data_IF_437055493540
#
_entry.id   IF_437055493540
#
_cell.length_a   1.000
_cell.length_b   1.000
_cell.length_c   1.000
_cell.angle_alpha   90.00
_cell.angle_beta   90.00
_cell.angle_gamma   90.00
#
_symmetry.space_group_name_H-M   'P 1'
#
loop_
_entity.id
_entity.type
_entity.pdbx_description
1 polymer ?
#
# COMPACT_ATOMS: atom_id res chain seq x y z
N UNK A 1 52.78 18.37 -35.04
CA UNK A 1 51.60 19.96 -34.76
C UNK A 1 50.65 19.61 -33.88
N UNK A 2 50.27 19.07 -32.95
CA UNK A 2 49.10 20.17 -32.31
C UNK A 2 47.81 20.23 -32.57
N UNK A 3 46.68 20.10 -31.65
CA UNK A 3 46.86 19.50 -30.18
C UNK A 3 45.30 18.41 -30.57
N UNK A 4 44.80 18.21 -29.27
CA UNK A 4 44.66 18.10 -27.46
C UNK A 4 43.04 18.80 -27.32
N UNK A 5 42.06 18.36 -26.28
CA UNK A 5 41.08 19.22 -26.15
C UNK A 5 39.97 18.42 -27.10
N UNK A 6 39.04 17.60 -26.66
CA UNK A 6 38.61 18.02 -24.86
C UNK A 6 37.02 16.48 -24.66
N UNK A 7 37.29 16.41 -23.56
CA UNK A 7 35.86 15.71 -23.25
C UNK A 7 34.76 16.35 -23.66
N UNK A 8 33.19 15.05 -23.81
CA UNK A 8 32.15 15.73 -23.39
C UNK A 8 31.24 14.24 -23.78
N UNK A 9 31.01 13.71 -22.45
CA UNK A 9 30.37 12.73 -22.50
C UNK A 9 28.89 13.32 -22.22
N UNK A 10 27.59 13.35 -23.00
CA UNK A 10 26.52 13.75 -22.82
C UNK A 10 26.26 12.35 -22.43
N UNK A 11 25.75 11.49 -21.48
CA UNK A 11 24.81 11.56 -20.51
C UNK A 11 24.17 13.48 -20.81
N UNK A 12 22.76 12.69 -21.55
CA UNK A 12 21.69 13.27 -20.87
C UNK A 12 20.22 12.33 -21.79
N UNK A 13 19.61 11.73 -21.04
CA UNK A 13 18.10 11.41 -20.82
C UNK A 13 18.06 10.43 -20.36
N UNK A 14 17.90 9.99 -19.41
CA UNK A 14 17.00 8.60 -18.46
C UNK A 14 16.18 9.55 -18.32
N UNK A 15 14.89 8.86 -19.00
CA UNK A 15 13.66 9.29 -18.99
C UNK A 15 13.13 8.61 -17.53
N UNK A 16 12.71 9.73 -16.94
CA UNK A 16 12.19 9.83 -15.43
C UNK A 16 12.83 8.57 -14.73
N UNK A 17 14.02 8.37 -13.43
CA UNK A 17 14.05 7.99 -12.43
C UNK A 17 13.14 7.06 -11.86
N UNK A 18 12.63 5.98 -11.57
CA UNK A 18 11.79 5.26 -10.56
C UNK A 18 11.16 5.76 -9.91
N UNK A 19 9.88 5.11 -10.60
CA UNK A 19 8.67 5.15 -9.85
C UNK A 19 9.05 4.42 -8.28
N UNK A 20 8.42 5.06 -7.64
CA UNK A 20 9.03 4.88 -6.36
C UNK A 20 8.43 3.81 -5.73
N UNK A 21 9.22 3.16 -5.79
CA UNK A 21 9.05 1.57 -4.97
C UNK A 21 8.17 1.67 -3.62
N UNK A 22 7.05 1.62 -3.78
CA UNK A 22 6.07 2.39 -2.52
C UNK A 22 6.52 0.99 -1.50
N UNK A 23 6.72 1.56 -0.34
CA UNK A 23 7.74 0.70 0.17
C UNK A 23 6.32 -0.54 0.37
N UNK A 24 7.18 -1.60 0.40
CA UNK A 24 6.42 -3.15 0.43
C UNK A 24 5.75 -2.92 1.64
N UNK A 25 4.84 -2.98 2.04
CA UNK A 25 4.31 -3.64 3.64
C UNK A 25 3.69 -5.07 3.60
N UNK A 26 4.15 -5.60 4.80
CA UNK A 26 3.54 -7.19 5.10
C UNK A 26 2.68 -7.16 6.44
N UNK A 27 1.89 -7.99 6.42
CA UNK A 27 1.20 -8.00 7.79
C UNK A 27 2.14 -8.79 8.87
N UNK A 28 2.42 -8.09 9.95
CA UNK A 28 3.45 -8.33 10.96
C UNK A 28 3.03 -9.75 11.60
N UNK A 29 4.19 -10.58 11.95
CA UNK A 29 3.70 -12.60 12.36
C UNK A 29 2.49 -12.61 13.33
N UNK A 30 2.65 -11.67 14.36
CA UNK A 30 1.86 -11.68 15.43
C UNK A 30 0.50 -10.97 15.18
N UNK A 31 -0.52 -10.93 14.01
CA UNK A 31 -1.37 -10.30 14.14
C UNK A 31 -2.48 -11.37 14.02
N UNK A 32 -3.73 -11.47 14.66
CA UNK A 32 -4.72 -12.44 14.20
C UNK A 32 -5.67 -10.98 13.35
N UNK A 33 -6.42 -12.02 12.28
CA UNK A 33 -6.91 -11.45 11.15
C UNK A 33 -8.43 -12.14 10.85
N UNK A 34 -9.16 -11.39 10.92
CA UNK A 34 -10.61 -12.20 10.16
C UNK A 34 -10.61 -11.24 9.21
N UNK A 35 -11.14 -11.55 7.76
CA UNK A 35 -11.48 -10.45 6.35
C UNK A 35 -12.79 -11.33 6.61
N UNK A 36 -13.95 -10.52 6.68
CA UNK A 36 -14.88 -10.43 6.34
C UNK A 36 -15.79 -9.66 4.66
N UNK A 37 -15.67 -10.48 3.93
CA UNK A 37 -15.83 -10.13 2.22
C UNK A 37 -17.54 -10.29 2.04
N UNK A 38 -17.71 -8.99 2.03
CA UNK A 38 -18.90 -8.59 1.80
C UNK A 38 -20.05 -9.01 3.11
N UNK A 39 -20.53 -7.59 3.88
CA UNK A 39 -21.28 -8.02 5.07
C UNK A 39 -23.01 -9.33 3.78
N UNK A 40 -23.60 -10.17 5.04
CA UNK A 40 -24.79 -10.70 4.34
C UNK A 40 -25.69 -9.72 3.88
N UNK A 41 -26.58 -9.90 2.85
CA UNK A 41 -27.64 -9.22 1.90
C UNK A 41 -28.47 -8.22 3.38
N UNK A 42 -28.04 -7.30 3.49
CA UNK A 42 -28.93 -6.48 4.17
C UNK A 42 -27.58 -5.50 4.52
N UNK A 43 -28.42 -4.25 3.74
CA UNK A 43 -27.36 -2.64 3.69
C UNK A 43 -25.96 -2.61 3.19
N UNK A 44 -26.11 -2.14 1.45
CA UNK A 44 -25.68 -1.74 0.67
C UNK A 44 -24.29 -0.54 1.16
N UNK A 45 -23.78 -0.24 2.59
CA UNK A 45 -22.96 0.54 3.10
C UNK A 45 -21.88 0.86 2.79
N UNK A 46 -21.01 -1.12 2.78
CA UNK A 46 -19.65 -0.44 2.73
C UNK A 46 -19.12 -1.00 1.63
N UNK A 47 -18.64 -0.36 0.37
CA UNK A 47 -17.93 -0.63 -0.42
C UNK A 47 -16.16 -1.11 0.03
N UNK A 48 -16.33 -2.96 0.32
CA UNK A 48 -14.77 -2.77 0.74
C UNK A 48 -15.48 -4.02 1.76
N UNK A 49 -15.98 -3.95 2.29
CA UNK A 49 -16.83 -5.30 3.44
C UNK A 49 -15.91 -4.86 4.81
N UNK A 50 -15.25 -5.73 6.00
CA UNK A 50 -14.68 -5.77 7.07
C UNK A 50 -13.65 -6.27 7.08
N UNK A 51 -13.00 -6.10 7.69
CA UNK A 51 -11.19 -6.68 8.33
C UNK A 51 -10.81 -6.24 9.91
N UNK A 52 -10.92 -7.31 10.87
CA UNK A 52 -10.76 -7.06 11.99
C UNK A 52 -9.17 -7.75 12.25
N UNK A 53 -8.26 -6.97 12.95
CA UNK A 53 -6.77 -6.91 13.14
C UNK A 53 -6.94 -7.26 14.22
N UNK A 54 -5.77 -7.83 15.49
CA UNK A 54 -5.55 -8.20 16.39
C UNK A 54 -4.12 -7.99 16.86
N UNK A 55 -3.50 -7.34 17.14
CA UNK A 55 -1.87 -7.89 17.57
C UNK A 55 -2.20 -9.00 18.76
N UNK A 56 -1.53 -10.17 18.65
CA UNK A 56 -1.35 -11.38 19.58
C UNK A 56 -0.10 -11.05 20.25
N UNK A 57 -0.13 -11.75 21.94
CA UNK A 57 -0.98 -12.76 22.09
C UNK A 57 -2.55 -11.41 22.64
N UNK A 58 -2.35 -10.50 23.44
CA UNK A 58 -3.17 -9.44 24.12
C UNK A 58 -3.83 -8.14 23.59
N UNK A 59 -3.26 -7.99 22.03
CA UNK A 59 -3.42 -6.47 21.03
C UNK A 59 -4.67 -6.12 21.75
N UNK A 60 -5.28 -5.13 21.37
CA UNK A 60 -6.57 -4.74 20.85
C UNK A 60 -6.92 -4.93 19.24
N UNK A 61 -8.25 -5.26 19.41
CA UNK A 61 -8.85 -5.26 18.08
C UNK A 61 -9.22 -4.26 17.43
N UNK A 62 -8.34 -4.00 16.52
CA UNK A 62 -8.85 -3.03 15.26
C UNK A 62 -9.51 -3.08 14.20
N UNK A 63 -10.74 -2.64 14.08
CA UNK A 63 -12.18 -2.85 12.83
C UNK A 63 -11.39 -1.94 11.65
N UNK A 64 -11.71 -2.24 10.74
CA UNK A 64 -11.40 -1.90 9.70
C UNK A 64 -12.78 -2.22 8.64
N UNK A 65 -13.06 -0.84 8.13
CA UNK A 65 -14.22 -0.97 7.54
C UNK A 65 -14.48 -0.20 5.94
N UNK A 66 -15.15 -0.60 5.36
CA UNK A 66 -15.22 -0.23 3.78
C UNK A 66 -14.12 0.39 2.99
N UNK A 67 -13.14 1.68 2.96
CA UNK A 67 -11.82 1.83 1.96
C UNK A 67 -11.16 1.55 2.84
N UNK A 68 -10.76 1.81 4.67
CA UNK A 68 -10.05 1.21 4.77
C UNK A 68 -9.55 -0.28 4.65
N UNK A 69 -10.44 -1.16 4.88
CA UNK A 69 -10.48 -2.76 4.83
C UNK A 69 -9.84 -2.83 3.22
N UNK A 70 -10.34 -1.90 1.92
CA UNK A 70 -9.59 -1.93 0.90
C UNK A 70 -7.91 -1.77 1.22
N UNK A 71 -7.53 -0.53 1.38
CA UNK A 71 -6.46 -0.25 1.98
C UNK A 71 -5.43 -1.09 2.18
N UNK A 72 -6.06 -1.71 3.43
CA UNK A 72 -5.26 -3.20 4.20
C UNK A 72 -5.06 -4.29 2.96
N UNK A 73 -6.13 -4.20 2.38
CA UNK A 73 -5.89 -5.75 1.36
C UNK A 73 -5.20 -5.32 0.23
N UNK A 74 -4.91 -3.93 -0.48
CA UNK A 74 -3.94 -3.64 -1.30
C UNK A 74 -2.53 -3.92 -0.87
N UNK A 75 -2.31 -3.23 0.16
CA UNK A 75 -0.94 -3.03 1.29
C UNK A 75 -0.88 -4.39 1.24
N UNK A 76 -1.45 -5.25 1.76
CA UNK A 76 -0.85 -6.94 2.25
C UNK A 76 -1.00 -7.69 0.89
N UNK A 77 -1.29 -7.28 -0.47
CA UNK A 77 -1.18 -8.36 -1.75
C UNK A 77 0.20 -8.74 -1.65
N UNK A 78 0.60 -9.67 -2.59
CA UNK A 78 1.61 -10.47 -2.31
C UNK A 78 2.45 -9.57 -3.93
N UNK A 79 1.47 -8.80 -4.79
CA UNK A 79 2.58 -8.19 -5.92
C UNK A 79 1.51 -7.00 -6.36
N UNK A 80 2.26 -6.14 -6.75
CA UNK A 80 1.64 -4.91 -7.70
C UNK A 80 2.13 -3.42 -6.91
N UNK A 81 1.54 -2.74 -7.43
CA UNK A 81 1.68 -1.11 -7.21
C UNK A 81 0.20 -1.26 -6.02
N UNK A 82 0.72 -0.21 -5.85
CA UNK A 82 -0.56 -0.72 -4.33
C UNK A 82 -1.63 0.53 -4.95
N UNK A 83 -1.06 1.44 -5.39
CA UNK A 83 -1.80 2.68 -6.14
C UNK A 83 -2.70 1.97 -7.00
N UNK A 84 -2.98 0.99 -8.11
CA UNK A 84 -3.21 0.49 -8.92
C UNK A 84 -3.87 -0.39 -8.43
N UNK A 85 -4.00 -1.51 -7.30
CA UNK A 85 -4.26 -1.94 -6.71
C UNK A 85 -5.36 -2.02 -5.70
N UNK A 86 -5.56 -0.37 -5.29
CA UNK A 86 -6.47 0.25 -4.54
C UNK A 86 -7.33 0.93 -5.08
N UNK A 87 -7.37 1.06 -6.32
CA UNK A 87 -7.98 1.86 -7.54
C UNK A 87 -9.11 0.78 -8.04
N UNK A 88 -8.40 -0.09 -8.31
CA UNK A 88 -9.20 -1.28 -9.01
C UNK A 88 -10.01 -1.93 -8.07
N UNK A 89 -9.91 -2.09 -6.68
CA UNK A 89 -10.87 -2.25 -5.89
C UNK A 89 -12.08 -1.33 -5.68
N UNK A 90 -11.89 -0.28 -5.79
CA UNK A 90 -12.84 1.02 -5.42
C UNK A 90 -13.38 0.95 -6.87
N UNK A 91 -12.72 0.77 -7.75
CA UNK A 91 -13.45 0.78 -9.74
C UNK A 91 -13.33 2.15 -9.70
N UNK A 92 -11.91 2.53 -9.55
CA UNK A 92 -12.08 4.20 -9.94
C UNK A 92 -10.71 4.13 -10.53
N UNK A 93 -10.10 5.32 -11.56
CA UNK A 93 -9.11 5.28 -11.90
C UNK A 93 -7.80 5.56 -10.87
N UNK A 94 -6.56 4.92 -11.44
CA UNK A 94 -5.57 4.89 -10.08
C UNK A 94 -5.20 6.85 -10.13
N UNK A 95 -5.32 7.39 -11.23
CA UNK A 95 -5.06 8.79 -10.73
C UNK A 95 -5.90 9.89 -9.70
N UNK A 96 -6.74 9.43 -9.38
CA UNK A 96 -7.96 9.56 -8.73
C UNK A 96 -7.53 9.02 -6.91
N UNK A 97 -6.41 8.39 -7.31
CA UNK A 97 -6.07 7.44 -5.56
C UNK A 97 -5.05 8.74 -5.17
N UNK A 98 -4.68 9.14 -4.20
CA UNK A 98 -3.55 9.81 -3.62
C UNK A 98 -2.58 8.30 -2.86
N UNK A 99 -1.17 8.71 -3.48
CA UNK A 99 -0.46 7.96 -2.79
C UNK A 99 0.27 8.39 -1.46
N UNK A 100 -0.35 9.65 -0.75
CA UNK A 100 0.26 10.38 0.42
C UNK A 100 -0.45 9.65 1.25
N UNK A 101 -2.13 9.54 1.15
CA UNK A 101 -2.81 9.08 2.42
C UNK A 101 -3.03 7.20 2.28
N UNK A 102 -2.13 6.69 1.22
CA UNK A 102 -1.36 5.18 1.56
C UNK A 102 -0.55 5.06 2.39
N UNK A 103 0.12 5.67 2.09
CA UNK A 103 1.66 5.72 2.84
C UNK A 103 1.17 6.66 4.28
N UNK A 104 0.85 7.23 4.99
CA UNK A 104 -0.22 7.73 6.27
C UNK A 104 -0.92 6.30 6.77
N UNK A 105 -1.64 6.33 5.80
CA UNK A 105 -2.77 4.47 6.34
C UNK A 105 -1.53 3.96 6.89
N UNK A 106 -0.68 3.39 6.39
CA UNK A 106 0.66 2.50 6.24
C UNK A 106 1.20 2.92 7.74
N UNK A 107 1.48 3.83 7.47
CA UNK A 107 2.66 4.25 8.97
C UNK A 107 1.48 4.07 10.40
N UNK A 108 0.35 4.27 10.50
CA UNK A 108 -0.60 4.27 11.40
C UNK A 108 -0.85 2.47 11.56
N UNK A 109 -0.74 1.52 10.38
CA UNK A 109 -0.77 0.69 10.97
C UNK A 109 0.48 -0.17 11.26
N UNK A 110 1.43 0.28 11.31
CA UNK A 110 2.88 0.09 11.54
C UNK A 110 2.88 0.56 12.89
N UNK A 111 2.75 1.59 13.27
CA UNK A 111 2.29 2.36 14.66
C UNK A 111 1.53 1.25 15.43
N UNK A 112 0.37 0.65 15.54
CA UNK A 112 0.21 0.03 15.94
C UNK A 112 0.50 -1.72 15.99
N UNK A 113 1.32 -1.74 14.83
CA UNK A 113 2.46 -3.21 14.87
C UNK A 113 0.88 -3.88 13.97
N UNK A 114 0.42 -3.57 12.93
CA UNK A 114 -0.65 -4.55 12.16
C UNK A 114 0.52 -4.96 11.08
N UNK A 115 1.27 -3.98 10.83
CA UNK A 115 2.55 -4.48 9.43
C UNK A 115 3.48 -3.70 9.35
N UNK A 116 4.28 -4.27 9.15
CA UNK A 116 5.77 -3.92 8.12
C UNK A 116 6.49 -3.51 7.53
N UNK A 117 7.13 -2.58 7.36
CA UNK A 117 8.38 -2.44 6.16
C UNK A 117 8.85 -3.80 5.91
N UNK A 118 8.45 -3.96 4.63
CA UNK A 118 9.52 -5.03 3.93
C UNK A 118 11.03 -4.60 4.07
N UNK A 119 11.75 -5.21 4.76
CA UNK A 119 12.96 -4.60 4.73
C UNK A 119 13.87 -5.85 3.28
N UNK A 120 14.02 -4.66 1.98
CA UNK A 120 14.86 -5.23 1.15
C UNK A 120 15.91 -5.97 1.78
#
# INVERSE_FOLDING_TARGET
MTSGLGRAAESAMDPGAEGTVAARWWRAYAVAVVDVKGAPEEDEEAPGGVVYLAPLPDGPVVVLEGVSAVLYRALTAASGDVVEEVARRLGVPPEDIDPETITEFAQELREAGLVVRATS
#
